data_IF_738021874640
#
_entry.id   IF_738021874640
#
_cell.length_a   1.000
_cell.length_b   1.000
_cell.length_c   1.000
_cell.angle_alpha   90.00
_cell.angle_beta   90.00
_cell.angle_gamma   90.00
#
_symmetry.space_group_name_H-M   'P 1'
#
loop_
_entity.id
_entity.type
_entity.pdbx_description
1 polymer ?
#
# COMPACT_ATOMS: atom_id res chain seq x y z
N UNK A 1 -3.23 -2.81 23.31
CA UNK A 1 -4.26 -2.87 22.23
C UNK A 1 -4.49 -4.21 21.92
N UNK A 2 -5.89 -4.75 21.53
CA UNK A 2 -6.11 -5.90 21.00
C UNK A 2 -5.71 -6.53 19.44
N UNK A 3 -5.22 -7.79 18.98
CA UNK A 3 -4.71 -8.25 17.69
C UNK A 3 -6.29 -8.67 17.38
N UNK A 4 -6.91 -9.14 18.03
CA UNK A 4 -8.61 -9.84 17.16
C UNK A 4 -9.21 -8.73 16.18
N UNK A 5 -9.04 -7.47 16.66
CA UNK A 5 -9.96 -6.23 16.09
C UNK A 5 -9.53 -5.85 14.53
N UNK A 6 -7.86 -6.01 14.71
CA UNK A 6 -7.10 -5.75 13.39
C UNK A 6 -7.57 -7.12 12.55
N UNK A 7 -7.55 -8.06 12.89
CA UNK A 7 -7.49 -9.43 12.13
C UNK A 7 -9.18 -9.44 11.39
N UNK A 8 -9.88 -8.68 12.08
CA UNK A 8 -11.16 -8.96 11.78
C UNK A 8 -11.10 -7.85 10.87
N UNK A 9 -10.81 -6.28 10.75
CA UNK A 9 -10.62 -5.26 9.30
C UNK A 9 -10.07 -6.39 8.11
N UNK A 10 -8.84 -7.41 8.61
CA UNK A 10 -8.06 -7.83 7.61
C UNK A 10 -8.80 -8.54 6.52
N UNK A 11 -9.80 -9.59 7.66
CA UNK A 11 -10.43 -10.57 6.88
C UNK A 11 -11.87 -9.92 5.92
N UNK A 12 -12.35 -8.59 6.48
CA UNK A 12 -13.31 -7.75 5.95
C UNK A 12 -12.59 -7.53 4.53
N UNK A 13 -11.49 -6.40 4.49
CA UNK A 13 -10.61 -5.69 3.62
C UNK A 13 -10.69 -7.22 2.33
N UNK A 14 -10.07 -8.50 2.85
CA UNK A 14 -9.92 -8.99 1.93
C UNK A 14 -11.26 -9.19 0.82
N UNK A 15 -12.18 -9.77 1.90
CA UNK A 15 -14.36 -9.92 1.13
C UNK A 15 -13.76 -8.61 0.32
N UNK A 16 -13.47 -7.57 0.53
CA UNK A 16 -14.08 -6.18 -0.44
C UNK A 16 -12.88 -6.14 -1.44
N UNK A 17 -11.71 -6.73 -1.21
CA UNK A 17 -10.97 -7.24 -2.44
C UNK A 17 -11.46 -7.84 -3.50
N UNK A 18 -12.13 -9.21 -2.86
CA UNK A 18 -12.14 -10.29 -3.80
C UNK A 18 -13.74 -10.00 -4.28
N UNK A 19 -14.30 -8.87 -4.12
CA UNK A 19 -16.03 -8.49 -4.78
C UNK A 19 -15.63 -7.03 -5.61
N UNK A 20 -15.10 -6.62 -5.42
CA UNK A 20 -14.20 -5.00 -5.72
C UNK A 20 -15.30 -3.86 -5.52
N UNK A 21 -15.71 -4.47 -4.37
CA UNK A 21 -17.02 -3.39 -3.14
C UNK A 21 -17.24 -3.12 -2.18
N UNK A 22 -17.64 -2.42 -1.67
CA UNK A 22 -18.29 -2.56 -0.35
C UNK A 22 -19.50 -1.60 -0.30
N UNK A 23 -20.06 -1.43 1.34
CA UNK A 23 -21.44 -1.12 1.30
C UNK A 23 -20.79 0.06 2.53
N UNK A 24 -21.62 1.22 2.31
CA UNK A 24 -21.32 2.77 3.65
C UNK A 24 -22.31 2.85 3.40
N UNK A 25 -23.08 3.50 4.40
CA UNK A 25 -23.97 4.47 4.65
C UNK A 25 -25.24 4.00 3.84
N UNK A 26 -25.82 2.51 3.40
CA UNK A 26 -26.43 2.18 2.60
C UNK A 26 -26.38 2.36 1.33
N UNK A 27 -24.82 2.54 0.52
CA UNK A 27 -24.60 2.84 -0.22
C UNK A 27 -23.62 1.85 -0.85
N UNK A 28 -23.68 1.20 -1.66
CA UNK A 28 -22.59 0.01 -2.25
C UNK A 28 -21.66 0.88 -2.89
N UNK A 29 -20.19 0.82 -2.72
CA UNK A 29 -19.71 1.77 -3.49
C UNK A 29 -18.42 0.35 -4.54
N UNK A 30 -18.14 0.42 -5.18
CA UNK A 30 -17.76 -0.19 -6.67
C UNK A 30 -16.22 1.01 -6.52
N UNK A 31 -15.46 -0.78 -6.30
CA UNK A 31 -13.71 -0.22 -6.66
C UNK A 31 -12.96 -0.92 -7.48
N UNK A 32 -13.89 -1.83 -8.09
CA UNK A 32 -13.55 -3.36 -9.24
C UNK A 32 -12.39 -2.66 -10.43
N UNK A 33 -13.13 -1.42 -11.25
CA UNK A 33 -12.38 -0.87 -12.12
C UNK A 33 -10.73 -0.16 -11.45
N UNK A 34 -11.03 0.51 -10.22
CA UNK A 34 -9.80 1.46 -10.02
C UNK A 34 -8.78 -0.01 -9.43
N UNK A 35 -9.41 -0.99 -8.81
CA UNK A 35 -8.56 -2.18 -8.39
C UNK A 35 -7.67 -2.72 -9.47
N UNK A 36 -8.46 -3.33 -10.71
CA UNK A 36 -8.01 -3.80 -11.41
C UNK A 36 -7.08 -3.29 -12.11
N UNK A 37 -7.14 -1.92 -12.23
CA UNK A 37 -6.56 -0.72 -13.34
C UNK A 37 -5.22 -0.67 -12.41
N UNK A 38 -4.96 -0.65 -11.20
CA UNK A 38 -3.98 -0.46 -10.11
C UNK A 38 -2.73 -1.89 -9.97
N UNK A 39 -4.00 -2.77 -9.92
CA UNK A 39 -2.99 -4.27 -10.26
C UNK A 39 -2.32 -4.31 -11.70
N UNK A 40 -3.32 -3.86 -12.85
CA UNK A 40 -2.55 -4.28 -14.11
C UNK A 40 -1.66 -3.48 -14.33
N UNK A 41 -1.68 -2.13 -13.86
CA UNK A 41 -0.34 -1.13 -13.36
C UNK A 41 1.28 -1.13 -12.40
N UNK A 42 0.79 -2.69 -12.20
CA UNK A 42 1.68 -2.69 -10.84
C UNK A 42 3.32 -3.14 -11.53
N UNK A 43 3.91 -2.34 -11.23
CA UNK A 43 5.15 -2.67 -11.82
C UNK A 43 6.46 -3.58 -10.58
N UNK A 44 7.03 -4.47 -11.10
CA UNK A 44 8.48 -4.37 -9.80
C UNK A 44 9.96 -3.64 -10.93
N UNK A 45 10.77 -3.54 -10.21
CA UNK A 45 11.77 -2.69 -10.41
C UNK A 45 12.74 -3.30 -9.86
N UNK A 46 13.57 -4.08 -10.77
CA UNK A 46 14.72 -4.63 -10.78
C UNK A 46 15.86 -3.80 -9.66
N UNK A 47 16.64 -4.33 -8.93
CA UNK A 47 18.08 -2.86 -8.55
C UNK A 47 18.73 -2.66 -9.36
N UNK A 48 19.43 -2.98 -10.49
CA UNK A 48 19.70 -2.82 -11.63
C UNK A 48 19.12 -1.85 -12.55
N UNK A 49 17.85 -1.33 -12.38
CA UNK A 49 17.01 -0.65 -13.55
C UNK A 49 17.51 0.48 -13.18
N UNK A 50 18.03 0.92 -14.63
CA UNK A 50 18.42 2.28 -14.93
C UNK A 50 17.57 3.30 -14.53
N UNK A 51 17.68 4.22 -13.28
CA UNK A 51 17.00 5.42 -13.29
C UNK A 51 17.47 6.83 -14.06
N UNK A 52 16.87 6.95 -14.45
CA UNK A 52 16.66 8.15 -15.44
C UNK A 52 17.28 9.73 -14.20
N UNK A 53 17.76 10.30 -14.99
CA UNK A 53 19.20 11.10 -13.77
C UNK A 53 17.28 12.60 -13.34
N UNK A 54 18.02 12.88 -12.17
CA UNK A 54 16.74 14.05 -11.77
C UNK A 54 17.01 15.25 -12.24
N UNK A 55 16.15 15.60 -12.74
CA UNK A 55 16.29 17.40 -13.68
C UNK A 55 15.33 17.80 -11.87
N UNK A 56 15.85 19.13 -11.72
CA UNK A 56 14.89 19.99 -10.45
C UNK A 56 13.67 20.74 -11.41
N UNK A 57 12.82 20.64 -10.71
CA UNK A 57 11.49 21.20 -10.70
C UNK A 57 11.77 22.88 -10.97
N UNK A 58 11.04 23.25 -11.17
CA UNK A 58 10.40 24.55 -11.18
C UNK A 58 9.78 25.23 -10.07
N UNK A 59 9.22 24.33 -9.16
CA UNK A 59 8.76 24.63 -7.86
C UNK A 59 9.32 24.47 -6.76
N UNK A 60 9.30 25.27 -5.72
CA UNK A 60 9.78 25.32 -4.22
C UNK A 60 8.88 24.19 -3.53
N UNK A 61 9.96 22.92 -2.82
CA UNK A 61 9.54 21.81 -2.20
C UNK A 61 8.68 22.24 -0.80
N UNK A 62 7.63 22.00 -0.55
CA UNK A 62 7.37 22.72 0.58
C UNK A 62 7.17 21.30 1.56
N UNK A 63 8.36 21.13 2.57
CA UNK A 63 8.36 20.13 3.23
C UNK A 63 7.50 20.72 4.74
N UNK A 64 7.17 19.09 5.01
CA UNK A 64 6.29 19.25 6.94
C UNK A 64 6.35 17.82 7.44
N UNK A 65 6.68 18.35 8.49
CA UNK A 65 7.00 17.10 9.94
C UNK A 65 5.53 17.33 10.51
N UNK A 66 4.72 16.30 10.54
CA UNK A 66 3.19 16.22 10.99
C UNK A 66 3.15 14.90 11.63
N UNK A 67 2.02 15.05 12.56
CA UNK A 67 1.64 13.66 13.29
C UNK A 67 0.70 12.89 12.47
N UNK A 68 0.49 12.89 11.31
CA UNK A 68 -0.61 12.42 10.40
C UNK A 68 -0.33 10.66 10.24
N UNK A 69 -1.33 10.11 10.00
CA UNK A 69 -0.97 8.51 9.38
C UNK A 69 -0.32 8.97 8.04
N UNK A 70 -0.08 8.19 7.13
CA UNK A 70 0.47 8.04 5.62
C UNK A 70 -0.73 8.01 4.79
N UNK A 71 -1.96 7.77 5.46
CA UNK A 71 -3.65 7.85 4.82
C UNK A 71 -4.33 8.95 5.00
N UNK A 72 -3.99 9.78 6.13
CA UNK A 72 -4.18 10.91 6.52
C UNK A 72 -3.67 11.19 5.88
N UNK A 73 -2.42 11.93 5.77
CA UNK A 73 -1.44 13.30 4.86
C UNK A 73 -1.96 12.59 2.97
N UNK A 74 -2.00 11.85 2.67
CA UNK A 74 -2.18 11.24 1.33
C UNK A 74 -3.62 11.99 1.20
N UNK A 75 -4.56 11.73 1.83
CA UNK A 75 -6.11 12.40 1.24
C UNK A 75 -6.09 13.80 2.03
N UNK A 76 -5.52 13.93 2.81
CA UNK A 76 -5.66 15.92 3.03
C UNK A 76 -4.59 16.54 1.14
N UNK A 77 -3.44 15.82 0.91
CA UNK A 77 -2.85 16.13 -0.19
C UNK A 77 -3.50 16.17 -1.73
N UNK A 78 -4.56 14.87 -1.57
CA UNK A 78 -5.04 14.30 -2.34
C UNK A 78 -6.70 15.41 -2.63
N UNK A 79 -7.66 15.90 -1.51
CA UNK A 79 -7.81 17.11 -1.20
C UNK A 79 -7.80 18.46 -1.63
N UNK A 80 -6.53 18.64 -1.69
CA UNK A 80 -5.88 19.98 -2.05
C UNK A 80 -5.24 19.64 -4.01
N UNK A 81 -6.14 18.78 -4.31
CA UNK A 81 -5.72 18.74 -6.07
C UNK A 81 -4.67 17.92 -6.14
N UNK A 82 -3.55 17.49 -5.46
CA UNK A 82 -3.16 16.88 -5.87
C UNK A 82 -2.65 15.33 -5.83
N UNK A 83 -1.42 14.54 -6.74
CA UNK A 83 -1.43 13.38 -6.56
C UNK A 83 -0.37 13.00 -5.64
N UNK A 84 -0.61 12.53 -4.64
CA UNK A 84 0.20 12.06 -3.62
C UNK A 84 0.70 10.44 -4.43
N UNK A 85 2.69 10.54 -3.81
CA UNK A 85 2.87 9.29 -3.53
C UNK A 85 3.15 8.86 -2.49
N UNK A 86 3.24 7.44 -1.34
CA UNK A 86 3.16 7.00 -0.21
C UNK A 86 3.99 6.20 -0.01
N UNK A 87 5.43 6.31 0.26
CA UNK A 87 6.65 5.16 0.36
C UNK A 87 5.68 4.18 1.68
N UNK A 88 5.51 3.25 1.31
CA UNK A 88 4.86 1.82 2.75
C UNK A 88 6.56 1.14 3.10
N UNK A 89 6.47 0.78 4.62
CA UNK A 89 7.70 0.71 5.18
C UNK A 89 7.29 -0.85 4.85
N UNK A 90 7.75 -1.42 4.19
CA UNK A 90 7.05 -2.71 3.38
C UNK A 90 8.12 -4.02 3.85
N UNK A 91 7.48 -4.94 4.31
CA UNK A 91 7.71 -6.15 4.48
C UNK A 91 8.37 -6.78 3.37
N UNK A 92 9.89 -6.96 3.17
CA UNK A 92 10.25 -7.83 2.36
C UNK A 92 10.07 -9.36 1.77
N UNK A 93 9.21 -9.83 2.74
CA UNK A 93 9.18 -11.23 2.67
C UNK A 93 7.28 -11.86 2.53
N UNK A 94 7.01 -10.70 3.15
CA UNK A 94 5.20 -10.89 3.30
C UNK A 94 4.69 -9.40 2.63
N UNK A 95 3.43 -10.17 1.38
CA UNK A 95 2.79 -8.87 0.71
C UNK A 95 1.74 -8.18 2.09
N UNK A 96 1.79 -6.97 2.57
CA UNK A 96 1.02 -6.48 3.36
C UNK A 96 1.34 -6.60 4.85
N UNK A 97 3.14 -7.49 4.96
CA UNK A 97 3.26 -7.90 6.13
C UNK A 97 2.54 -8.83 6.94
N UNK A 98 2.26 -8.62 8.05
CA UNK A 98 1.33 -9.08 9.27
C UNK A 98 -0.15 -9.11 9.39
N UNK A 99 -0.70 -8.32 8.26
CA UNK A 99 -1.98 -7.92 8.19
C UNK A 99 -2.93 -8.28 8.77
N UNK A 100 -2.84 -9.81 7.96
CA UNK A 100 -3.96 -10.72 8.34
C UNK A 100 -4.10 -11.35 9.99
N UNK A 101 -2.72 -11.59 10.27
CA UNK A 101 -2.98 -11.77 11.87
C UNK A 101 -3.18 -10.59 12.58
N UNK A 102 -3.38 -9.25 12.78
CA UNK A 102 -3.50 -8.38 13.16
C UNK A 102 -2.40 -7.85 13.97
N UNK A 103 -1.51 -7.29 13.16
CA UNK A 103 -0.17 -7.20 13.22
C UNK A 103 -0.57 -5.80 12.86
N UNK A 104 0.42 -4.41 13.83
CA UNK A 104 0.40 -2.99 13.56
C UNK A 104 1.46 -2.40 13.37
N UNK A 105 1.67 -2.45 12.27
CA UNK A 105 2.56 -1.26 11.92
C UNK A 105 2.00 -0.43 10.28
N UNK A 106 2.91 0.50 9.79
CA UNK A 106 2.59 1.36 8.68
C UNK A 106 1.99 0.48 7.56
N UNK A 107 2.65 -0.58 7.03
CA UNK A 107 2.57 -1.65 5.83
C UNK A 107 0.86 -2.16 6.21
N UNK A 108 0.72 -2.48 7.87
CA UNK A 108 -0.43 -3.46 8.12
C UNK A 108 -1.65 -2.75 7.76
N UNK A 109 -1.55 -1.23 8.24
CA UNK A 109 -2.54 -0.44 8.19
C UNK A 109 -2.63 0.29 6.61
N UNK A 110 -1.84 0.40 5.47
CA UNK A 110 -1.97 0.66 4.23
C UNK A 110 -2.76 -0.66 4.09
N UNK A 111 -2.52 -1.98 4.26
CA UNK A 111 -2.88 -3.06 3.48
C UNK A 111 -4.51 -3.47 4.22
N UNK A 112 -5.21 -2.80 5.25
CA UNK A 112 -6.21 -3.19 5.75
C UNK A 112 -7.08 -1.98 5.03
N UNK A 113 -6.63 -1.01 4.23
CA UNK A 113 -7.28 -0.22 4.36
C UNK A 113 -7.10 0.85 2.34
N UNK A 114 -7.07 -0.69 1.70
CA UNK A 114 -6.83 -0.39 0.58
C UNK A 114 -7.18 -1.30 -0.36
N UNK A 115 -6.47 -1.08 -1.28
CA UNK A 115 -6.15 -2.12 -2.13
C UNK A 115 -4.68 -2.47 -2.85
N UNK A 116 -3.58 -2.26 -1.79
CA UNK A 116 -2.23 -2.63 -1.84
C UNK A 116 -2.00 -4.00 -1.85
N UNK A 117 -2.92 -4.58 -0.84
CA UNK A 117 -2.23 -6.44 -0.76
C UNK A 117 -2.62 -6.93 -2.03
N UNK A 118 -3.98 -6.36 -2.71
CA UNK A 118 -4.11 -6.54 -4.24
C UNK A 118 -2.63 -7.05 -5.15
N UNK A 119 -2.36 -5.31 -4.84
CA UNK A 119 -1.26 -4.89 -5.94
C UNK A 119 0.17 -5.91 -5.53
N UNK A 120 0.49 -6.28 -4.15
CA UNK A 120 1.96 -6.39 -4.13
C UNK A 120 1.50 -8.15 -3.85
N UNK A 121 0.40 -8.64 -4.26
CA UNK A 121 0.23 -9.95 -4.14
C UNK A 121 0.56 -10.97 -5.46
N UNK A 122 1.54 -11.84 -5.24
CA UNK A 122 1.48 -12.79 -6.34
C UNK A 122 3.53 -11.80 -7.11
N UNK A 123 3.90 -10.76 -6.80
CA UNK A 123 4.80 -10.27 -6.99
C UNK A 123 6.02 -11.25 -6.36
N UNK A 124 7.38 -10.79 -7.17
CA UNK A 124 8.73 -12.29 -7.21
C UNK A 124 9.26 -11.42 -6.07
N UNK A 125 9.65 -10.25 -6.06
CA UNK A 125 10.45 -10.00 -4.59
C UNK A 125 10.18 -11.01 -3.62
N UNK A 126 9.11 -11.03 -3.44
CA UNK A 126 8.76 -11.78 -1.98
C UNK A 126 9.54 -13.24 -2.11
N UNK A 127 9.68 -13.67 -3.15
CA UNK A 127 10.68 -15.17 -3.27
C UNK A 127 12.00 -14.74 -2.93
N UNK A 128 12.69 -14.22 -3.92
CA UNK A 128 13.69 -13.23 -3.98
C UNK A 128 14.46 -13.52 -2.29
N UNK A 129 13.43 -12.35 -1.50
CA UNK A 129 13.77 -12.25 -0.15
C UNK A 129 13.35 -13.38 0.27
N UNK A 130 12.64 -14.05 0.41
CA UNK A 130 12.82 -15.14 1.26
C UNK A 130 13.56 -16.54 0.83
N UNK A 131 14.64 -16.45 -0.44
CA UNK A 131 15.18 -17.64 -0.55
C UNK A 131 16.72 -16.70 -0.45
N UNK A 132 17.25 -15.68 -0.63
CA UNK A 132 17.87 -14.85 -0.35
C UNK A 132 18.71 -15.18 1.04
N UNK A 133 17.71 -15.06 2.13
CA UNK A 133 17.94 -14.83 3.64
C UNK A 133 18.84 -14.12 4.11
N UNK A 134 19.03 -12.76 3.46
CA UNK A 134 19.68 -11.83 3.96
C UNK A 134 18.50 -10.37 4.62
N UNK A 135 19.44 -9.83 5.86
CA UNK A 135 18.76 -8.95 6.33
C UNK A 135 18.92 -7.93 6.09
N UNK A 136 19.64 -7.43 5.02
CA UNK A 136 19.91 -5.87 4.21
C UNK A 136 18.67 -5.91 3.15
N UNK A 137 18.22 -7.20 2.67
CA UNK A 137 17.29 -7.18 1.70
C UNK A 137 18.19 -6.77 0.28
N UNK A 138 17.26 -5.60 -0.56
CA UNK A 138 17.77 -5.24 -1.89
C UNK A 138 16.45 -4.38 -2.28
#
# INVERSE_FOLDING_TARGET
MARKPAAELARRMMTILERGEYEVGGRTVSIAHELERAVAATREIDPDTAIAPVVPGARATRIEVTRETTLDAARRLHGEGLAPCALTFASARNPGGGFLNGARAQEESLARSSGLYACLSHRRMYAHHRERHDALYS
#
